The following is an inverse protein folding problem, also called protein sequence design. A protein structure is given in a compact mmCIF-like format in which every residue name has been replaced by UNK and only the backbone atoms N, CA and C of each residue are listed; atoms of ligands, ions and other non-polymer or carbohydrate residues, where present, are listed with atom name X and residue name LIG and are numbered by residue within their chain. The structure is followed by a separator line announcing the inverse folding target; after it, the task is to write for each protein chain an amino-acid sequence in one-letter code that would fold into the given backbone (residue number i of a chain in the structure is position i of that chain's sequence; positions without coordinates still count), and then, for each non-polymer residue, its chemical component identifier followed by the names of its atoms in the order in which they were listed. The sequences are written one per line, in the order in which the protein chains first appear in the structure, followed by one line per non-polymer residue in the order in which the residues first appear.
data_IF_109196308604
#
_entry.id   IF_109196308604
#
_cell.length_a   1.000
_cell.length_b   1.000
_cell.length_c   1.000
_cell.angle_alpha   90.00
_cell.angle_beta   90.00
_cell.angle_gamma   90.00
#
_symmetry.space_group_name_H-M   'P 1'
#
loop_
_entity.id
_entity.type
_entity.pdbx_description
1 polymer ?
#
# COMPACT_ATOMS: atom_id res chain seq x y z
N UNK A 1 6.61 -31.71 9.70
CA UNK A 1 7.20 -31.26 8.35
C UNK A 1 5.72 -30.12 7.25
N UNK A 2 4.41 -30.53 7.79
CA UNK A 2 3.74 -29.99 6.94
C UNK A 2 3.24 -28.47 7.47
N UNK A 3 3.53 -28.63 8.79
CA UNK A 3 3.25 -27.04 9.67
C UNK A 3 4.39 -26.20 8.62
N UNK A 4 5.55 -26.19 9.20
CA UNK A 4 6.20 -25.57 8.62
C UNK A 4 6.21 -25.13 7.22
N UNK A 5 5.67 -25.80 6.51
CA UNK A 5 5.35 -25.23 4.71
C UNK A 5 4.17 -24.87 4.51
N UNK A 6 3.23 -24.93 5.39
CA UNK A 6 2.06 -24.12 5.84
C UNK A 6 2.61 -22.41 6.24
N UNK A 7 3.60 -22.50 7.50
CA UNK A 7 3.74 -21.32 8.11
C UNK A 7 5.51 -20.58 7.65
N UNK A 8 5.72 -21.17 6.61
CA UNK A 8 7.58 -20.57 6.64
C UNK A 8 7.37 -19.44 6.38
N UNK A 9 6.66 -19.11 5.89
CA UNK A 9 6.30 -17.56 5.79
C UNK A 9 6.34 -16.63 6.62
N UNK A 10 5.32 -16.76 7.56
CA UNK A 10 5.63 -16.04 8.75
C UNK A 10 6.55 -16.48 9.40
N UNK A 11 7.60 -17.61 9.39
CA UNK A 11 8.71 -17.86 10.64
C UNK A 11 9.72 -16.81 9.79
N UNK A 12 10.19 -17.05 8.38
CA UNK A 12 10.60 -16.04 7.71
C UNK A 12 10.27 -14.33 8.20
N UNK A 13 9.10 -14.14 7.60
CA UNK A 13 8.89 -12.39 8.11
C UNK A 13 9.21 -12.20 9.99
N UNK A 14 8.82 -13.23 10.73
CA UNK A 14 9.31 -12.81 12.37
C UNK A 14 11.01 -12.66 12.11
N UNK A 15 11.42 -13.54 11.82
CA UNK A 15 12.88 -13.71 11.46
C UNK A 15 13.56 -12.51 11.00
N UNK A 16 12.89 -12.00 9.94
CA UNK A 16 13.06 -10.47 9.41
C UNK A 16 12.79 -9.36 10.23
N UNK A 17 11.80 -9.75 10.42
CA UNK A 17 11.24 -8.55 11.23
C UNK A 17 12.38 -8.09 12.68
N UNK A 18 12.58 -9.12 13.47
CA UNK A 18 13.37 -9.26 14.56
C UNK A 18 14.85 -8.78 14.35
N UNK A 19 15.35 -9.61 13.19
CA UNK A 19 16.73 -8.88 12.16
C UNK A 19 16.72 -7.35 12.04
N UNK A 20 15.50 -7.04 11.81
CA UNK A 20 15.48 -5.65 11.43
C UNK A 20 15.38 -4.63 12.31
N UNK A 21 14.86 -5.04 13.94
CA UNK A 21 15.07 -4.11 14.98
C UNK A 21 15.96 -4.31 15.77
N UNK A 22 16.95 -6.05 15.47
CA UNK A 22 18.02 -5.94 15.94
C UNK A 22 19.32 -4.88 15.12
N UNK A 23 19.04 -4.82 13.28
CA UNK A 23 19.82 -4.11 13.14
C UNK A 23 19.88 -2.05 13.23
N UNK A 24 18.23 -1.93 13.58
CA UNK A 24 18.44 -0.62 13.88
C UNK A 24 18.60 -0.52 14.80
N UNK A 25 18.28 -1.43 16.05
CA UNK A 25 19.15 -1.13 17.66
C UNK A 25 20.88 -0.67 17.44
N UNK A 26 21.52 -1.69 16.73
CA UNK A 26 22.69 -1.70 16.63
C UNK A 26 23.27 -0.11 16.01
N UNK A 27 22.86 0.12 14.68
CA UNK A 27 22.83 1.10 13.74
C UNK A 27 22.33 2.64 14.71
N UNK A 28 21.20 3.02 15.36
CA UNK A 28 21.05 3.92 16.17
C UNK A 28 22.11 3.92 17.72
N UNK A 29 22.00 3.06 18.46
CA UNK A 29 23.22 2.96 19.27
C UNK A 29 24.71 3.37 18.99
N UNK A 30 25.56 3.13 17.58
CA UNK A 30 26.54 3.71 17.22
C UNK A 30 26.50 5.14 17.03
N UNK A 31 24.97 5.56 16.08
CA UNK A 31 25.22 6.73 16.19
C UNK A 31 24.99 7.59 17.59
N UNK A 32 24.22 7.18 18.82
CA UNK A 32 23.54 7.83 19.30
C UNK A 32 25.18 7.88 20.69
N UNK A 33 25.90 6.60 20.55
CA UNK A 33 27.28 6.92 21.13
C UNK A 33 28.42 8.04 20.55
N UNK A 34 28.27 8.14 19.80
CA UNK A 34 29.18 8.89 18.37
C UNK A 34 28.93 10.95 18.58
N UNK A 35 27.33 11.08 18.44
CA UNK A 35 26.62 12.22 19.40
C UNK A 35 27.66 12.63 20.40
N UNK A 36 26.83 11.57 21.66
CA UNK A 36 27.41 11.66 23.22
C UNK A 36 28.94 11.97 22.79
N UNK A 37 29.73 11.27 22.53
CA UNK A 37 31.26 11.46 22.90
C UNK A 37 31.49 12.96 21.81
N UNK A 38 31.14 13.64 21.00
CA UNK A 38 31.11 14.81 20.29
C UNK A 38 30.61 16.12 20.66
N UNK A 39 29.14 15.83 21.62
CA UNK A 39 29.25 16.16 22.69
C UNK A 39 29.89 16.39 24.24
N UNK A 40 30.40 15.11 24.22
CA UNK A 40 31.04 15.60 25.90
C UNK A 40 30.18 14.78 26.87
N UNK A 41 29.46 14.26 26.50
CA UNK A 41 27.95 13.61 27.47
C UNK A 41 28.35 12.64 27.75
N UNK A 42 27.95 11.76 28.98
CA UNK A 42 28.05 10.37 29.45
C UNK A 42 27.08 9.51 28.37
N UNK A 43 27.24 8.16 28.14
CA UNK A 43 26.13 7.59 27.57
C UNK A 43 25.66 7.11 28.63
N UNK A 44 23.85 7.08 28.78
CA UNK A 44 22.93 6.59 29.37
C UNK A 44 22.08 5.74 28.77
N UNK A 45 21.58 4.54 29.28
CA UNK A 45 20.92 3.81 28.74
C UNK A 45 19.76 3.93 28.31
N UNK A 46 18.87 4.97 29.50
CA UNK A 46 17.84 5.63 29.65
C UNK A 46 17.73 6.44 28.56
N UNK A 47 18.60 6.90 27.93
CA UNK A 47 18.29 8.15 27.34
C UNK A 47 18.53 7.80 25.67
N UNK A 48 18.80 6.64 25.48
CA UNK A 48 19.20 5.48 24.21
C UNK A 48 18.05 5.28 23.98
N UNK A 49 17.03 4.47 25.21
CA UNK A 49 16.32 3.75 24.76
C UNK A 49 14.66 4.68 24.36
N UNK A 50 15.15 5.82 25.33
CA UNK A 50 13.84 7.04 25.16
C UNK A 50 14.25 7.57 23.54
N UNK A 51 15.66 7.65 23.28
CA UNK A 51 15.64 8.11 21.77
C UNK A 51 15.19 6.87 20.58
N UNK A 52 15.44 5.77 20.80
CA UNK A 52 15.16 4.56 20.27
C UNK A 52 14.15 4.51 19.90
N UNK A 53 12.78 4.59 21.21
CA UNK A 53 11.37 4.56 21.04
C UNK A 53 11.02 5.71 20.29
N UNK A 54 11.07 6.76 20.44
CA UNK A 54 10.72 7.83 20.12
C UNK A 54 11.28 8.13 18.93
N UNK A 55 12.43 7.64 17.92
CA UNK A 55 12.66 7.55 16.23
C UNK A 55 11.59 6.22 15.84
N UNK A 56 11.36 5.26 16.51
CA UNK A 56 10.69 4.34 16.00
C UNK A 56 9.43 4.61 15.89
N UNK A 57 9.20 5.59 16.70
CA UNK A 57 7.23 5.74 16.70
C UNK A 57 7.35 6.69 15.81
N UNK A 58 8.33 7.92 15.90
CA UNK A 58 8.26 8.75 15.12
C UNK A 58 7.89 8.13 13.58
N UNK A 59 8.77 7.08 13.17
CA UNK A 59 9.18 6.25 11.71
C UNK A 59 7.52 5.54 11.15
N UNK A 60 7.04 4.93 12.52
CA UNK A 60 5.56 4.47 12.29
C UNK A 60 4.22 5.26 11.89
N UNK A 61 4.63 6.33 12.93
CA UNK A 61 3.90 7.38 12.69
C UNK A 61 3.26 7.84 11.49
N UNK A 62 4.92 8.40 10.83
CA UNK A 62 4.64 8.81 9.86
C UNK A 62 4.02 7.68 8.26
N UNK A 63 4.62 6.93 8.59
CA UNK A 63 4.12 5.45 7.50
C UNK A 63 2.93 5.02 7.62
N UNK A 64 2.04 5.23 9.00
CA UNK A 64 0.54 4.86 8.93
C UNK A 64 -0.22 6.53 8.33
N UNK A 65 0.49 7.22 8.48
CA UNK A 65 -0.54 8.49 7.95
C UNK A 65 -0.32 8.13 6.30
N UNK A 66 1.06 8.11 5.66
CA UNK A 66 1.22 7.55 4.54
C UNK A 66 0.45 6.42 4.22
N UNK A 67 0.22 5.54 4.50
CA UNK A 67 -0.68 4.31 4.20
C UNK A 67 -2.38 4.85 4.12
N UNK A 68 -2.43 5.31 5.11
CA UNK A 68 -4.07 6.60 5.36
C UNK A 68 -3.69 7.15 4.32
N UNK A 69 -3.14 8.07 3.95
CA UNK A 69 -3.54 9.23 2.62
C UNK A 69 -3.21 8.28 1.52
N UNK A 70 -2.56 7.42 1.48
CA UNK A 70 -2.47 6.45 0.14
C UNK A 70 -3.73 5.55 0.10
N UNK A 71 -4.11 5.19 1.03
CA UNK A 71 -5.53 4.48 0.76
C UNK A 71 -6.54 5.67 0.61
N UNK A 72 -6.73 6.27 0.89
CA UNK A 72 -7.72 7.76 0.70
C UNK A 72 -7.60 8.52 -0.63
N UNK A 73 -6.54 8.40 -1.51
CA UNK A 73 -6.46 8.85 -2.20
C UNK A 73 -6.38 7.53 -3.46
N UNK A 74 -6.30 6.17 -3.60
CA UNK A 74 -6.97 4.93 -4.04
C UNK A 74 -8.39 4.90 -3.72
N UNK A 75 -8.99 5.48 -2.87
CA UNK A 75 -10.57 4.46 -2.78
C UNK A 75 -11.12 5.95 -3.46
N UNK A 76 -10.79 7.32 -3.70
CA UNK A 76 -11.27 8.26 -4.28
C UNK A 76 -10.72 8.10 -5.67
N UNK A 77 -9.51 7.94 -5.89
CA UNK A 77 -9.36 7.46 -7.35
C UNK A 77 -10.29 6.31 -8.16
N UNK A 78 -10.48 5.62 -7.62
CA UNK A 78 -11.52 4.54 -7.40
C UNK A 78 -12.75 5.10 -7.72
N UNK A 79 -13.64 6.01 -6.86
CA UNK A 79 -14.23 6.74 -6.55
C UNK A 79 -14.97 7.51 -8.01
N UNK A 80 -13.82 8.03 -8.45
CA UNK A 80 -14.09 8.98 -9.43
C UNK A 80 -13.84 8.59 -10.88
N UNK A 81 -12.57 7.84 -10.75
CA UNK A 81 -12.19 6.98 -11.78
C UNK A 81 -13.43 6.08 -12.86
N UNK A 82 -14.02 5.31 -12.00
CA UNK A 82 -14.92 4.03 -11.86
C UNK A 82 -16.48 4.60 -11.73
N UNK A 83 -17.10 6.10 -11.88
CA UNK A 83 -18.10 6.75 -12.05
C UNK A 83 -18.07 7.41 -13.56
N UNK A 84 -16.82 7.32 -13.80
CA UNK A 84 -17.01 7.65 -15.05
C UNK A 84 -17.24 6.44 -16.12
N UNK A 85 -16.91 5.11 -15.69
CA UNK A 85 -16.58 4.32 -16.40
C UNK A 85 -18.18 3.97 -16.97
N UNK A 86 -18.83 3.72 -15.90
CA UNK A 86 -20.18 3.02 -15.66
C UNK A 86 -21.14 3.99 -16.67
N UNK A 87 -21.01 5.47 -16.51
CA UNK A 87 -22.01 6.28 -17.08
C UNK A 87 -21.55 5.98 -18.93
N UNK A 88 -20.23 5.94 -19.68
CA UNK A 88 -19.60 5.86 -20.74
C UNK A 88 -19.91 4.69 -21.15
N UNK A 89 -19.94 3.12 -20.59
CA UNK A 89 -20.23 1.90 -20.39
C UNK A 89 -21.98 1.72 -21.39
N UNK A 90 -22.31 2.31 -20.24
CA UNK A 90 -23.79 2.27 -20.31
C UNK A 90 -24.17 3.26 -21.67
N UNK A 91 -23.62 4.70 -22.15
CA UNK A 91 -23.88 5.16 -23.45
C UNK A 91 -23.32 4.24 -24.90
N UNK A 92 -22.08 3.73 -24.45
CA UNK A 92 -21.88 2.93 -25.69
C UNK A 92 -22.88 1.59 -25.94
N UNK A 93 -23.30 1.00 -25.11
CA UNK A 93 -24.06 -0.60 -25.01
C UNK A 93 -25.45 -0.23 -25.82
N UNK A 94 -26.10 1.34 -24.97
CA UNK A 94 -27.18 2.02 -25.69
C UNK A 94 -26.98 2.21 -27.33
N UNK A 95 -25.96 2.78 -27.76
CA UNK A 95 -24.87 2.88 -29.32
C UNK A 95 -25.29 1.98 -30.19
N UNK A 96 -24.93 0.76 -29.29
CA UNK A 96 -24.69 -0.68 -29.89
C UNK A 96 -25.83 -1.59 -30.12
N UNK A 97 -26.85 -0.94 -29.04
CA UNK A 97 -28.14 -1.97 -29.46
C UNK A 97 -28.92 -1.37 -30.51
N UNK A 98 -28.75 0.37 -30.22
CA UNK A 98 -29.47 1.31 -31.79
C UNK A 98 -29.39 1.02 -33.23
N UNK A 99 -27.81 0.52 -33.32
CA UNK A 99 -27.37 -0.01 -34.62
C UNK A 99 -27.85 -1.77 -34.27
N UNK A 100 -27.47 -2.39 -33.49
CA UNK A 100 -28.14 -3.70 -34.00
C UNK A 100 -29.43 -3.73 -34.59
N UNK A 101 -30.78 -2.97 -33.38
CA UNK A 101 -32.10 -2.69 -34.01
C UNK A 101 -31.89 -2.16 -35.49
N UNK A 102 -31.56 -1.08 -35.69
CA UNK A 102 -31.46 -0.85 -36.87
C UNK A 102 -30.87 -1.88 -38.41
N UNK A 103 -29.73 -2.13 -38.01
CA UNK A 103 -29.45 -3.62 -38.83
C UNK A 103 -30.44 -4.69 -39.14
N UNK A 104 -31.23 -4.86 -38.25
CA UNK A 104 -32.24 -5.96 -37.82
C UNK A 104 -33.33 -5.64 -38.95
N UNK A 105 -33.78 -4.23 -38.77
CA UNK A 105 -34.86 -3.82 -39.60
C UNK A 105 -34.30 -3.08 -41.10
N UNK A 106 -33.31 -3.39 -41.16
CA UNK A 106 -32.83 -3.12 -42.41
C UNK A 106 -33.06 -4.53 -43.30
N UNK A 107 -32.42 -5.74 -42.86
CA UNK A 107 -32.34 -7.20 -43.18
C UNK A 107 -33.40 -7.69 -42.94
N UNK A 108 -34.94 -7.35 -42.27
CA UNK A 108 -36.23 -8.08 -42.47
C UNK A 108 -37.15 -6.51 -43.86
N UNK A 109 -36.54 -5.42 -44.39
CA UNK A 109 -36.92 -5.11 -45.15
C UNK A 109 -36.22 -5.33 -46.38
N UNK A 110 -35.09 -6.21 -46.42
CA UNK A 110 -34.80 -6.61 -47.87
C UNK A 110 -35.36 -7.89 -48.05
N UNK A 111 -35.80 -7.27 -49.87
CA UNK A 111 -36.64 -8.52 -50.88
C UNK A 111 -35.72 -9.40 -50.10
N UNK A 112 -36.40 -11.05 -49.47
CA UNK A 112 -35.81 -11.90 -50.34
C UNK A 112 -35.51 -12.28 -51.93
N UNK A 113 -34.63 -13.26 -52.00
CA UNK A 113 -34.53 -13.44 -53.27
C UNK A 113 -34.94 -14.06 -53.87
#
# INVERSE_FOLDING_TARGET
MKHFRRWGAVYVLVLLFLGSWLGQFFTQLAEFRSEQQEHGQPFLWNDYWASFFASTFENWQSEWLQLVFQAVLLLGAKHWLFRVDAEDLERIERKVDQMHSALGRLEARAPQP
#
